data_IF_968198429774
#
_entry.id   IF_968198429774
#
_cell.length_a   1.000
_cell.length_b   1.000
_cell.length_c   1.000
_cell.angle_alpha   90.00
_cell.angle_beta   90.00
_cell.angle_gamma   90.00
#
_symmetry.space_group_name_H-M   'P 1'
#
loop_
_entity.id
_entity.type
_entity.pdbx_description
1 polymer ?
#
# COMPACT_ATOMS: atom_id res chain seq x y z
N UNK A 1 -37.41 -21.07 4.22
CA UNK A 1 -36.05 -21.03 4.84
C UNK A 1 -35.78 -21.78 5.72
N UNK A 2 -36.45 -21.60 7.04
CA UNK A 2 -36.08 -22.27 8.32
C UNK A 2 -36.12 -23.56 8.22
N UNK A 3 -37.97 -24.17 8.05
CA UNK A 3 -38.56 -25.33 7.78
C UNK A 3 -37.29 -26.29 6.47
N UNK A 4 -37.00 -25.68 5.78
CA UNK A 4 -36.15 -26.30 4.51
C UNK A 4 -34.35 -26.60 5.23
N UNK A 5 -33.88 -25.63 5.94
CA UNK A 5 -32.72 -25.79 6.04
C UNK A 5 -32.83 -27.03 7.78
N UNK A 6 -34.17 -27.21 8.04
CA UNK A 6 -33.88 -28.36 9.04
C UNK A 6 -34.52 -29.69 8.43
N UNK A 7 -35.22 -29.15 7.41
CA UNK A 7 -35.52 -30.67 6.70
C UNK A 7 -34.38 -31.32 5.67
N UNK A 8 -33.27 -30.76 5.86
CA UNK A 8 -32.06 -30.95 4.89
C UNK A 8 -31.04 -31.12 5.74
N UNK A 9 -31.00 -30.78 6.71
CA UNK A 9 -29.71 -30.56 7.49
C UNK A 9 -29.09 -29.97 7.35
N UNK A 10 -29.24 -28.61 6.60
CA UNK A 10 -28.54 -27.61 6.15
C UNK A 10 -28.03 -26.34 7.26
N UNK A 11 -26.74 -26.61 8.49
CA UNK A 11 -26.66 -25.55 9.52
C UNK A 11 -26.90 -24.12 9.41
N UNK A 12 -27.25 -23.90 9.95
CA UNK A 12 -28.47 -23.03 10.40
C UNK A 12 -28.21 -21.65 11.42
N UNK A 13 -27.28 -20.58 10.96
CA UNK A 13 -26.85 -19.39 11.97
C UNK A 13 -28.76 -18.60 12.22
N UNK A 14 -28.57 -18.12 12.86
CA UNK A 14 -29.63 -16.77 13.05
C UNK A 14 -29.11 -15.45 13.76
N UNK A 15 -29.31 -14.50 13.06
CA UNK A 15 -29.22 -13.09 13.73
C UNK A 15 -30.67 -12.78 14.42
N UNK A 16 -30.68 -12.59 15.25
CA UNK A 16 -32.25 -12.12 15.81
C UNK A 16 -31.94 -11.34 17.33
N UNK A 17 -33.33 -10.32 17.83
CA UNK A 17 -32.73 -10.18 18.88
C UNK A 17 -33.89 -10.64 19.83
N UNK A 18 -34.58 -11.53 19.33
CA UNK A 18 -35.68 -12.83 20.19
C UNK A 18 -35.11 -14.25 19.93
N UNK A 19 -34.15 -15.02 21.51
CA UNK A 19 -33.86 -15.74 20.67
C UNK A 19 -34.93 -17.30 21.21
N UNK A 20 -35.80 -16.84 21.83
CA UNK A 20 -36.57 -17.59 21.97
C UNK A 20 -38.00 -17.36 20.55
N UNK A 21 -37.59 -16.85 19.50
CA UNK A 21 -38.29 -16.43 18.43
C UNK A 21 -38.65 -17.61 17.30
N UNK A 22 -39.21 -18.26 16.86
CA UNK A 22 -39.28 -19.12 15.88
C UNK A 22 -37.89 -19.45 15.06
N UNK A 23 -37.33 -18.75 15.05
CA UNK A 23 -36.23 -18.25 13.99
C UNK A 23 -34.57 -18.66 14.85
N UNK A 24 -34.86 -18.01 16.38
CA UNK A 24 -33.77 -18.58 16.88
C UNK A 24 -33.69 -20.05 17.64
N UNK A 25 -35.05 -20.65 17.91
CA UNK A 25 -34.99 -22.15 18.85
C UNK A 25 -34.80 -23.12 17.24
N UNK A 26 -35.35 -22.39 16.10
CA UNK A 26 -34.69 -23.61 15.34
C UNK A 26 -33.04 -23.32 14.32
N UNK A 27 -32.59 -22.38 15.13
CA UNK A 27 -31.13 -22.23 14.12
C UNK A 27 -30.00 -23.51 15.29
N UNK A 28 -29.08 -23.47 14.78
CA UNK A 28 -27.77 -24.60 14.88
C UNK A 28 -27.30 -23.62 16.12
N UNK A 29 -26.80 -22.05 15.72
CA UNK A 29 -26.12 -21.50 16.29
C UNK A 29 -27.47 -19.85 16.34
N UNK A 30 -27.43 -19.36 17.37
CA UNK A 30 -28.30 -18.28 17.38
C UNK A 30 -27.06 -17.01 18.12
N UNK A 31 -27.14 -15.80 17.34
CA UNK A 31 -26.60 -14.82 17.33
C UNK A 31 -27.51 -14.15 17.80
N UNK A 32 -27.87 -13.64 19.14
CA UNK A 32 -28.41 -13.18 19.86
C UNK A 32 -28.35 -11.34 20.09
N UNK A 33 -29.16 -10.49 19.25
CA UNK A 33 -28.79 -9.09 19.65
C UNK A 33 -29.41 -8.44 20.89
N UNK A 34 -28.92 -7.55 21.66
CA UNK A 34 -29.56 -6.66 22.42
C UNK A 34 -30.51 -6.19 22.12
N UNK A 35 -31.68 -6.28 22.35
CA UNK A 35 -32.66 -5.55 22.83
C UNK A 35 -32.51 -3.90 23.13
N UNK A 36 -32.85 -3.27 22.11
CA UNK A 36 -32.70 -2.08 21.79
C UNK A 36 -33.79 -0.94 21.12
N UNK A 37 -34.23 -0.36 21.58
CA UNK A 37 -35.22 1.18 21.14
C UNK A 37 -35.30 1.06 19.66
N UNK A 38 -35.89 0.95 19.13
CA UNK A 38 -35.96 2.38 17.84
C UNK A 38 -35.67 3.97 17.81
N UNK A 39 -35.20 4.31 17.08
CA UNK A 39 -34.87 5.65 17.42
C UNK A 39 -35.39 7.04 16.13
N UNK A 40 -36.82 6.26 16.02
CA UNK A 40 -37.85 6.55 14.98
C UNK A 40 -38.91 7.91 15.70
N UNK A 41 -38.96 8.76 15.23
CA UNK A 41 -40.42 9.81 16.36
C UNK A 41 -41.47 9.12 15.62
N UNK A 42 -42.43 9.70 16.75
CA UNK A 42 -43.80 9.29 16.50
C UNK A 42 -44.90 7.61 16.97
N UNK A 43 -43.73 6.83 17.56
CA UNK A 43 -44.37 5.48 17.74
C UNK A 43 -44.23 4.72 16.04
N UNK A 44 -43.37 5.31 14.86
CA UNK A 44 -43.48 4.61 13.74
C UNK A 44 -42.07 3.77 13.61
N UNK A 45 -42.42 2.30 14.28
CA UNK A 45 -41.44 1.10 14.25
C UNK A 45 -39.88 1.36 12.66
N UNK A 46 -39.73 2.77 12.20
CA UNK A 46 -39.01 2.53 11.15
C UNK A 46 -37.43 1.66 11.54
N UNK A 47 -36.92 0.69 10.87
CA UNK A 47 -35.88 0.28 11.00
C UNK A 47 -34.57 0.95 11.26
N UNK A 48 -34.02 1.62 12.56
CA UNK A 48 -33.05 2.35 12.58
C UNK A 48 -31.32 1.51 13.57
N UNK A 49 -31.73 1.20 14.68
CA UNK A 49 -31.65 0.85 15.53
C UNK A 49 -30.92 -0.85 15.10
N UNK A 50 -32.27 -1.27 14.95
CA UNK A 50 -32.10 -3.04 14.49
C UNK A 50 -31.02 -3.14 13.08
N UNK A 51 -31.07 -2.20 11.91
CA UNK A 51 -30.51 -2.11 10.78
C UNK A 51 -29.04 -1.88 11.18
N UNK A 52 -28.65 -0.94 11.68
CA UNK A 52 -27.24 -0.60 12.70
C UNK A 52 -26.86 -1.54 12.95
N UNK A 53 -27.13 -2.55 14.05
CA UNK A 53 -26.72 -3.79 14.53
C UNK A 53 -27.22 -4.84 14.25
N UNK A 54 -27.70 -4.94 12.98
CA UNK A 54 -27.70 -6.29 12.21
C UNK A 54 -26.50 -5.85 11.20
N UNK A 55 -26.06 -4.58 10.77
CA UNK A 55 -24.78 -4.33 10.20
C UNK A 55 -23.42 -4.13 11.11
N UNK A 56 -23.56 -4.06 12.30
CA UNK A 56 -22.51 -4.09 12.88
C UNK A 56 -22.32 -5.92 13.47
N UNK A 57 -22.71 -6.11 13.67
CA UNK A 57 -22.77 -8.19 13.97
C UNK A 57 -22.24 -8.78 12.74
N UNK A 58 -22.57 -8.46 11.14
CA UNK A 58 -22.57 -8.53 10.27
C UNK A 58 -20.78 -8.65 9.91
N UNK A 59 -20.81 -7.64 10.18
CA UNK A 59 -18.72 -7.03 10.40
C UNK A 59 -17.97 -7.06 11.41
N UNK A 60 -18.61 -7.47 12.58
CA UNK A 60 -18.16 -8.52 13.25
C UNK A 60 -17.63 -9.67 13.27
N UNK A 61 -18.90 -10.74 12.39
CA UNK A 61 -18.65 -11.64 12.05
C UNK A 61 -17.53 -12.25 11.09
N UNK A 62 -17.41 -11.09 10.17
CA UNK A 62 -16.88 -10.54 9.04
C UNK A 62 -15.60 -10.86 10.07
N UNK A 63 -15.21 -10.12 10.43
CA UNK A 63 -13.55 -9.50 11.09
C UNK A 63 -13.01 -11.10 12.06
N UNK A 64 -14.34 -11.62 13.05
CA UNK A 64 -13.64 -12.88 13.57
C UNK A 64 -13.76 -14.28 12.68
N UNK A 65 -13.64 -14.32 11.32
CA UNK A 65 -13.88 -14.81 10.54
C UNK A 65 -12.28 -14.93 9.78
N UNK A 66 -11.96 -13.77 9.54
CA UNK A 66 -10.75 -13.13 9.08
C UNK A 66 -9.43 -13.73 10.07
N UNK A 67 -10.13 -13.45 11.07
CA UNK A 67 -9.02 -13.60 12.01
C UNK A 67 -8.88 -15.05 12.57
N UNK A 68 -10.12 -15.84 12.63
CA UNK A 68 -9.75 -17.07 13.30
C UNK A 68 -9.20 -18.21 11.54
N UNK A 69 -9.44 -17.66 10.37
CA UNK A 69 -8.58 -18.31 9.65
C UNK A 69 -7.41 -17.76 9.31
N UNK A 70 -7.08 -16.58 10.11
CA UNK A 70 -5.65 -16.39 10.30
C UNK A 70 -4.98 -15.96 8.25
N UNK A 71 -6.61 -15.24 8.05
CA UNK A 71 -6.54 -13.97 6.28
C UNK A 71 -5.47 -13.18 6.59
N UNK A 72 -4.46 -13.53 5.76
CA UNK A 72 -3.63 -12.55 5.91
C UNK A 72 -4.04 -11.34 4.03
N UNK A 73 -3.34 -10.11 4.50
CA UNK A 73 -3.03 -9.23 3.46
C UNK A 73 -2.38 -9.73 1.81
N UNK A 74 -1.73 -11.29 2.26
CA UNK A 74 -1.70 -11.25 0.64
C UNK A 74 -2.43 -12.09 0.50
N UNK A 75 -3.54 -12.87 0.96
CA UNK A 75 -4.84 -13.32 1.06
C UNK A 75 -5.80 -12.21 0.20
N UNK A 76 -5.92 -11.07 0.68
CA UNK A 76 -6.76 -10.12 0.16
C UNK A 76 -6.34 -9.92 -1.01
N UNK A 77 -4.84 -9.69 -1.40
CA UNK A 77 -4.73 -9.21 -2.88
C UNK A 77 -4.95 -10.17 -3.85
N UNK A 78 -4.97 -11.70 -3.63
CA UNK A 78 -4.88 -12.54 -4.09
C UNK A 78 -6.68 -12.74 -4.82
N UNK A 79 -7.45 -12.29 -4.15
CA UNK A 79 -8.78 -12.14 -3.69
C UNK A 79 -9.68 -11.01 -4.40
N UNK A 80 -8.61 -9.80 -4.55
CA UNK A 80 -9.06 -8.32 -5.16
C UNK A 80 -7.71 -7.61 -5.43
N UNK A 81 -7.53 -8.02 -6.55
CA UNK A 81 -6.21 -7.33 -6.84
C UNK A 81 -6.50 -6.42 -7.78
N UNK A 82 -7.91 -6.15 -8.03
CA UNK A 82 -8.05 -4.72 -8.89
C UNK A 82 -8.48 -3.32 -8.18
N UNK A 83 -8.40 -3.51 -6.73
CA UNK A 83 -8.79 -2.31 -5.76
C UNK A 83 -7.61 -1.71 -5.25
N UNK A 84 -7.82 -0.40 -4.76
CA UNK A 84 -6.88 0.07 -4.21
C UNK A 84 -5.96 -0.28 -3.03
N UNK A 85 -6.82 -1.13 -2.14
CA UNK A 85 -6.07 -1.95 -1.29
C UNK A 85 -5.07 -2.41 -1.96
N UNK A 86 -5.72 -3.72 -3.08
CA UNK A 86 -4.84 -4.73 -3.98
C UNK A 86 -3.51 -3.87 -4.29
N UNK A 87 -3.41 -2.93 -4.72
CA UNK A 87 -2.77 -2.25 -5.46
C UNK A 87 -1.60 -2.14 -4.66
N UNK A 88 -2.00 -0.94 -3.12
CA UNK A 88 -1.10 -1.31 -2.16
C UNK A 88 -0.63 -2.39 -1.07
N UNK A 89 -0.38 -3.51 -1.46
CA UNK A 89 -0.38 -5.01 -1.25
C UNK A 89 0.61 -5.27 -2.16
N UNK A 90 0.92 -4.81 -3.58
CA UNK A 90 1.59 -5.20 -4.48
C UNK A 90 3.06 -5.02 -3.80
N UNK A 91 4.33 -5.74 -3.95
CA UNK A 91 5.54 -5.46 -4.15
C UNK A 91 6.25 -4.35 -5.02
N UNK A 92 7.71 -3.69 -4.46
CA UNK A 92 7.95 -2.86 -5.27
C UNK A 92 8.33 -3.66 -6.78
N UNK A 93 9.33 -4.61 -6.02
CA UNK A 93 9.44 -5.46 -7.46
C UNK A 93 8.76 -5.83 -8.70
N UNK A 94 7.61 -5.54 -8.52
CA UNK A 94 6.35 -5.42 -9.39
C UNK A 94 6.35 -4.38 -10.74
N UNK A 95 6.53 -3.16 -9.58
CA UNK A 95 5.98 -1.44 -10.43
C UNK A 95 7.20 -1.14 -10.77
N UNK A 96 8.36 -1.46 -9.98
CA UNK A 96 10.00 -0.88 -10.48
C UNK A 96 10.40 -1.06 -11.78
N UNK A 97 11.31 0.00 -12.17
CA UNK A 97 11.99 -0.08 -12.90
C UNK A 97 13.41 -0.80 -13.03
N UNK A 98 13.97 -1.34 -14.03
CA UNK A 98 15.31 -2.69 -14.00
C UNK A 98 16.22 -1.99 -14.80
N UNK A 99 17.53 -2.73 -15.44
CA UNK A 99 18.42 -2.59 -16.49
C UNK A 99 18.65 -0.98 -16.76
N UNK A 100 19.03 -0.96 -17.72
CA UNK A 100 19.05 0.59 -18.37
C UNK A 100 18.26 1.51 -18.08
N UNK A 101 16.77 1.24 -17.28
CA UNK A 101 16.45 2.57 -16.82
C UNK A 101 16.64 3.40 -15.44
N UNK A 102 17.68 2.20 -14.88
CA UNK A 102 17.68 2.49 -13.45
C UNK A 102 18.91 4.33 -14.13
N UNK A 103 19.01 5.02 -13.64
CA UNK A 103 19.88 6.27 -13.75
C UNK A 103 21.32 6.12 -13.13
N UNK A 104 21.60 6.18 -13.13
CA UNK A 104 23.51 5.35 -13.06
C UNK A 104 24.48 6.52 -13.32
N UNK A 105 25.52 6.94 -12.36
CA UNK A 105 26.71 7.53 -12.74
C UNK A 105 27.60 7.47 -11.84
N UNK A 106 28.89 7.54 -12.15
CA UNK A 106 29.99 7.21 -11.19
C UNK A 106 30.01 8.97 -9.98
N UNK A 107 30.76 8.47 -8.94
CA UNK A 107 30.46 9.57 -8.03
C UNK A 107 31.13 10.74 -8.02
N UNK A 108 32.64 10.47 -9.18
CA UNK A 108 33.92 11.22 -9.36
C UNK A 108 33.35 12.08 -11.02
N UNK A 109 32.03 11.34 -11.31
CA UNK A 109 31.60 12.16 -13.00
C UNK A 109 31.10 13.71 -12.39
N UNK A 110 31.15 14.15 -13.95
CA UNK A 110 30.57 16.01 -13.73
C UNK A 110 29.20 16.00 -13.58
N UNK A 111 28.84 16.83 -13.02
CA UNK A 111 27.57 17.11 -13.02
C UNK A 111 26.89 17.40 -14.35
N UNK A 112 27.15 17.79 -15.37
CA UNK A 112 26.76 17.61 -16.65
C UNK A 112 26.56 16.26 -17.03
N UNK A 113 27.14 15.18 -16.89
CA UNK A 113 26.89 13.74 -17.17
C UNK A 113 25.63 13.58 -16.45
N UNK A 114 25.52 13.98 -14.85
CA UNK A 114 24.38 13.57 -14.37
C UNK A 114 23.35 13.59 -14.76
N UNK A 115 23.43 15.35 -15.25
CA UNK A 115 22.19 15.86 -15.83
C UNK A 115 22.00 15.25 -16.84
N UNK A 116 22.44 14.74 -17.79
CA UNK A 116 22.07 14.36 -18.93
C UNK A 116 21.63 12.63 -18.28
N UNK A 117 22.31 11.99 -17.74
CA UNK A 117 21.70 10.66 -17.33
C UNK A 117 20.19 10.96 -16.43
N UNK A 118 20.34 11.76 -15.81
CA UNK A 118 19.07 12.24 -15.30
C UNK A 118 18.04 12.42 -16.00
N UNK A 119 18.21 13.72 -17.28
CA UNK A 119 16.54 14.10 -18.45
C UNK A 119 16.62 12.87 -19.22
N UNK A 120 17.63 12.01 -19.42
CA UNK A 120 17.41 10.73 -20.38
C UNK A 120 16.69 9.95 -19.64
N UNK A 121 16.43 9.47 -18.68
CA UNK A 121 15.70 8.72 -17.50
C UNK A 121 14.28 9.07 -17.28
N UNK A 122 14.20 10.63 -17.12
CA UNK A 122 12.72 11.11 -16.59
C UNK A 122 12.59 10.66 -15.16
N UNK A 123 13.36 10.45 -14.39
CA UNK A 123 13.19 9.83 -13.04
C UNK A 123 13.48 11.06 -12.10
N UNK A 124 13.89 12.74 -12.24
CA UNK A 124 14.17 13.68 -11.36
C UNK A 124 15.23 13.32 -10.75
N UNK A 125 15.85 12.65 -10.59
CA UNK A 125 17.43 11.65 -9.97
C UNK A 125 18.11 10.62 -10.57
N UNK A 126 19.29 10.92 -10.07
CA UNK A 126 20.56 9.79 -10.72
C UNK A 126 20.90 9.12 -9.38
N UNK A 127 21.26 7.89 -9.50
CA UNK A 127 22.28 7.26 -8.29
C UNK A 127 23.68 7.39 -8.42
N UNK A 128 24.22 7.66 -7.57
CA UNK A 128 26.18 7.76 -7.73
C UNK A 128 26.94 6.74 -7.00
N UNK A 129 27.56 6.53 -8.07
CA UNK A 129 28.09 4.98 -7.73
C UNK A 129 29.65 4.85 -7.25
N UNK A 130 30.56 4.49 -6.46
CA UNK A 130 32.07 4.66 -6.15
C UNK A 130 32.36 3.33 -7.58
N UNK A 131 33.72 2.82 -7.40
CA UNK A 131 34.38 2.49 -8.39
C UNK A 131 34.23 0.72 -7.80
N UNK A 132 33.73 0.18 -7.01
CA UNK A 132 33.00 -1.18 -6.37
C UNK A 132 31.61 -1.22 -6.80
N UNK A 133 31.19 -0.48 -7.28
CA UNK A 133 30.09 -0.75 -8.12
C UNK A 133 28.68 -0.26 -6.79
N UNK A 134 28.90 0.34 -5.62
CA UNK A 134 27.99 0.41 -4.73
C UNK A 134 27.71 2.17 -4.50
N UNK A 135 26.15 1.64 -4.26
CA UNK A 135 25.51 3.15 -4.06
C UNK A 135 26.01 3.84 -2.80
N UNK A 136 26.77 4.92 -2.97
CA UNK A 136 27.47 6.22 -2.36
C UNK A 136 26.41 7.08 -2.34
N UNK A 137 25.57 7.48 -2.89
CA UNK A 137 24.93 8.57 -3.20
C UNK A 137 23.74 8.82 -3.91
N UNK A 138 22.94 9.84 -3.89
CA UNK A 138 21.70 10.29 -4.60
C UNK A 138 21.71 11.66 -5.16
N UNK A 139 21.47 11.81 -6.51
CA UNK A 139 21.63 13.15 -6.59
C UNK A 139 20.25 13.84 -7.42
N UNK A 140 19.37 14.64 -6.72
CA UNK A 140 17.82 14.93 -7.45
C UNK A 140 17.78 16.36 -7.95
N UNK A 141 16.55 16.41 -8.74
CA UNK A 141 16.47 18.05 -9.04
C UNK A 141 16.03 19.02 -8.29
N UNK A 142 15.76 18.60 -6.69
CA UNK A 142 15.93 19.50 -6.02
C UNK A 142 17.12 19.55 -5.07
N UNK A 143 18.12 18.77 -5.35
CA UNK A 143 19.28 19.25 -4.82
C UNK A 143 19.83 20.08 -5.90
N UNK A 144 19.73 19.86 -7.51
CA UNK A 144 20.79 20.62 -7.99
C UNK A 144 20.17 21.96 -8.11
N UNK A 145 18.37 22.30 -7.92
CA UNK A 145 18.08 23.12 -7.80
C UNK A 145 18.35 24.08 -6.66
N UNK A 146 18.72 23.67 -5.29
CA UNK A 146 19.75 23.90 -4.24
C UNK A 146 21.17 24.44 -4.51
N UNK A 147 21.35 23.78 -5.10
CA UNK A 147 23.32 24.37 -5.50
C UNK A 147 23.28 25.19 -6.88
N UNK A 148 22.71 25.31 -7.30
CA UNK A 148 22.31 26.58 -8.71
C UNK A 148 22.28 27.82 -8.42
N UNK A 149 21.86 28.21 -6.80
CA UNK A 149 21.55 29.59 -6.50
C UNK A 149 23.47 30.38 -5.55
N UNK A 150 24.31 29.06 -6.10
CA UNK A 150 25.83 29.28 -5.39
C UNK A 150 26.55 28.75 -6.07
N UNK A 151 27.08 29.68 -7.49
CA UNK A 151 28.36 29.33 -8.04
C UNK A 151 28.28 28.07 -8.45
N UNK A 152 27.13 27.58 -8.98
CA UNK A 152 27.61 25.92 -9.03
C UNK A 152 28.38 25.45 -10.59
N UNK A 153 29.40 24.32 -10.93
CA UNK A 153 29.64 24.64 -12.06
C UNK A 153 29.49 23.21 -12.15
N UNK A 154 28.77 23.11 -14.03
CA UNK A 154 28.95 21.65 -14.35
C UNK A 154 30.14 20.96 -14.14
N UNK A 155 31.38 20.93 -13.81
CA UNK A 155 32.70 20.55 -13.90
C UNK A 155 32.60 19.97 -12.48
N UNK A 156 31.66 20.14 -11.47
CA UNK A 156 32.12 20.32 -9.84
C UNK A 156 31.36 18.28 -9.89
N UNK A 157 32.14 17.65 -9.30
CA UNK A 157 32.16 16.28 -9.08
C UNK A 157 30.72 15.96 -8.66
N UNK A 158 30.03 14.91 -8.89
CA UNK A 158 28.39 14.11 -8.19
C UNK A 158 28.84 14.17 -7.25
N UNK A 159 29.95 13.49 -6.14
CA UNK A 159 30.46 13.39 -4.99
C UNK A 159 30.09 15.08 -3.41
N UNK A 160 30.53 15.64 -4.67
CA UNK A 160 30.39 16.93 -3.58
C UNK A 160 28.68 17.84 -3.63
N UNK A 161 28.03 17.30 -4.58
CA UNK A 161 26.66 17.69 -4.73
C UNK A 161 25.57 16.42 -3.97
N UNK A 162 25.72 15.58 -4.12
CA UNK A 162 25.11 13.88 -3.97
C UNK A 162 24.88 13.99 -2.05
N UNK A 163 23.27 13.85 -2.20
CA UNK A 163 23.20 12.98 -1.02
C UNK A 163 23.52 11.68 -0.55
N UNK A 164 24.38 11.81 0.22
CA UNK A 164 25.58 10.57 0.46
C UNK A 164 24.45 9.40 1.54
N UNK A 165 23.80 9.58 2.16
CA UNK A 165 22.30 8.60 2.81
C UNK A 165 21.24 8.67 2.03
N UNK A 166 21.21 7.66 0.66
CA UNK A 166 19.90 8.13 -0.21
C UNK A 166 19.05 7.02 0.68
N UNK A 167 17.89 7.46 0.43
CA UNK A 167 16.74 6.92 1.23
C UNK A 167 16.52 5.74 0.09
N UNK A 168 16.22 4.13 0.29
CA UNK A 168 16.39 3.31 -0.41
C UNK A 168 14.78 1.99 0.33
N UNK A 169 14.75 1.45 -1.13
CA UNK A 169 13.68 0.50 -0.35
C UNK A 169 13.84 -1.34 -1.06
N UNK A 170 13.53 -2.29 -0.22
CA UNK A 170 13.61 -3.21 -0.65
C UNK A 170 12.88 -3.56 -1.43
N UNK A 171 13.15 -4.30 -2.49
CA UNK A 171 12.05 -5.26 -3.71
C UNK A 171 10.91 -5.67 -3.45
N UNK A 172 11.47 -6.07 -1.76
CA UNK A 172 9.66 -7.12 -1.48
C UNK A 172 8.94 -5.97 0.07
N UNK A 173 9.45 -4.79 -0.31
CA UNK A 173 8.62 -3.59 0.31
C UNK A 173 7.50 -3.87 -0.34
N UNK A 174 6.33 -3.40 0.64
CA UNK A 174 5.02 -3.29 -0.18
C UNK A 174 4.92 -1.78 -1.02
N UNK A 175 4.02 -1.31 -2.08
CA UNK A 175 3.39 -0.09 -2.60
C UNK A 175 3.07 0.56 -2.07
N UNK A 176 2.70 0.23 -0.64
CA UNK A 176 2.21 1.35 0.64
C UNK A 176 3.27 1.80 0.99
N UNK A 177 4.28 1.25 1.49
CA UNK A 177 6.06 1.65 2.17
C UNK A 177 6.47 2.45 1.31
N UNK A 178 6.43 2.30 -0.20
CA UNK A 178 7.10 2.96 -1.29
C UNK A 178 6.53 4.41 -0.99
N UNK A 179 5.44 4.60 -1.49
CA UNK A 179 3.76 5.69 -1.32
C UNK A 179 4.64 6.67 -0.07
N UNK A 180 4.58 6.13 1.27
CA UNK A 180 4.90 6.90 2.47
C UNK A 180 6.75 7.50 2.31
N UNK A 181 7.47 6.43 1.72
CA UNK A 181 8.76 7.18 1.66
C UNK A 181 8.73 7.99 0.99
N UNK A 182 8.33 8.15 -0.36
CA UNK A 182 8.67 9.11 -1.21
C UNK A 182 7.56 10.24 -1.08
N UNK A 183 6.15 9.91 -0.45
CA UNK A 183 5.36 11.58 0.28
C UNK A 183 6.08 12.40 1.24
N UNK A 184 6.75 11.74 1.95
CA UNK A 184 7.48 12.54 2.84
C UNK A 184 9.13 13.24 2.27
N UNK A 185 9.33 12.71 0.88
CA UNK A 185 10.39 13.55 0.38
C UNK A 185 10.60 13.37 -1.15
N UNK A 186 11.25 14.12 -2.06
CA UNK A 186 11.75 13.54 -3.01
C UNK A 186 10.60 12.93 -4.19
N UNK A 187 10.66 11.78 -5.19
CA UNK A 187 10.03 11.28 -6.04
C UNK A 187 10.02 10.17 -6.78
N UNK A 188 11.52 9.71 -6.36
CA UNK A 188 11.58 8.47 -6.44
C UNK A 188 12.46 7.76 -5.18
N UNK A 189 12.65 6.15 -5.07
CA UNK A 189 13.86 5.44 -4.94
C UNK A 189 14.49 4.50 -4.94
N UNK A 190 15.82 4.24 -5.25
CA UNK A 190 16.35 3.37 -5.47
C UNK A 190 16.19 2.03 -4.48
N UNK A 191 15.86 0.89 -5.29
CA UNK A 191 15.56 -0.03 -5.24
C UNK A 191 16.89 -1.22 -4.97
N UNK A 192 16.90 -1.84 -4.21
CA UNK A 192 18.02 -1.90 -3.07
C UNK A 192 17.97 -3.18 -2.68
N UNK A 193 18.81 -4.55 -3.23
CA UNK A 193 18.60 -5.94 -2.95
C UNK A 193 20.22 -6.75 -2.36
N UNK A 194 20.48 -7.14 -1.39
CA UNK A 194 21.96 -7.47 -0.95
C UNK A 194 22.90 -6.40 -1.40
N UNK A 195 22.48 -5.06 -0.71
CA UNK A 195 23.47 -3.66 -1.01
C UNK A 195 23.84 -3.38 -2.71
N UNK A 196 22.99 -4.25 -3.62
CA UNK A 196 23.23 -3.90 -4.66
C UNK A 196 21.65 -3.39 -5.17
N UNK A 197 21.85 -2.34 -5.95
CA UNK A 197 21.06 -1.39 -6.82
C UNK A 197 20.38 -2.03 -7.79
N UNK A 198 19.33 -2.76 -7.53
CA UNK A 198 18.41 -4.06 -8.25
C UNK A 198 17.18 -3.16 -9.16
N UNK A 199 17.08 -2.01 -8.97
CA UNK A 199 16.01 -1.10 -9.33
C UNK A 199 15.41 0.35 -8.71
N UNK A 200 14.69 1.42 -9.83
CA UNK A 200 13.87 2.57 -9.21
C UNK A 200 12.63 2.18 -9.11
N UNK A 201 11.93 3.22 -8.14
CA UNK A 201 10.55 3.36 -8.02
C UNK A 201 10.24 4.70 -8.01
N UNK A 202 9.52 5.41 -9.26
CA UNK A 202 8.77 6.70 -8.69
C UNK A 202 7.89 6.94 -9.05
N UNK A 203 7.03 7.94 -7.83
CA UNK A 203 5.45 8.06 -7.83
C UNK A 203 4.58 7.77 -8.81
N UNK A 204 4.99 8.26 -9.74
CA UNK A 204 4.15 7.94 -11.24
C UNK A 204 3.90 5.97 -11.27
N UNK A 205 4.68 5.54 -11.22
CA UNK A 205 4.92 4.42 -11.20
C UNK A 205 3.76 3.45 -10.32
N UNK A 206 3.59 4.14 -9.02
CA UNK A 206 2.65 3.69 -7.83
C UNK A 206 1.60 4.56 -8.30
N UNK A 207 0.87 5.53 -8.87
CA UNK A 207 -0.06 6.34 -8.84
C UNK A 207 -0.54 5.09 -9.88
N UNK A 208 0.19 4.70 -10.99
CA UNK A 208 -0.10 4.25 -12.26
C UNK A 208 -0.58 2.41 -11.62
N UNK A 209 -0.03 1.79 -10.84
CA UNK A 209 -0.35 0.98 -10.16
C UNK A 209 -1.50 0.75 -9.35
N UNK A 210 -2.34 2.16 -9.16
CA UNK A 210 -3.87 2.22 -8.46
C UNK A 210 -3.52 2.36 -6.94
N UNK A 211 -2.20 2.62 -6.31
CA UNK A 211 -2.06 2.94 -4.91
C UNK A 211 -2.69 3.82 -4.51
N UNK A 212 -3.25 5.10 -5.39
CA UNK A 212 -3.88 6.32 -4.70
C UNK A 212 -5.50 6.48 -4.89
#
# INVERSE_FOLDING_TARGET
IVTFAKRYAIPLIAMTAQADSTLGRQADVCLTMPSAPEASPNGLEAPTTSTTMQLVLGDALAVALLEGRGFTALDFRALHPGGKLGAKLMHVREVMHTGDRIPRVAARARMAEAIVEMSSKGFGCVAAFDDSGVLVGIVTDGDLRHHLQSNFSLETPVADVMTRTPRTISPDALVAEALEKISRKGAALPVVENGAVVGIVHFHDLMRAGAV
#
